data_IF_805928275820
#
_entry.id   IF_805928275820
#
_cell.length_a   1.000
_cell.length_b   1.000
_cell.length_c   1.000
_cell.angle_alpha   90.00
_cell.angle_beta   90.00
_cell.angle_gamma   90.00
#
_symmetry.space_group_name_H-M   'P 1'
#
loop_
_entity.id
_entity.type
_entity.pdbx_description
1 polymer ?
#
# COMPACT_ATOMS: atom_id res chain seq x y z
N UNK A 1 32.37 -25.01 -26.58
CA UNK A 1 30.73 -24.71 -25.82
C UNK A 1 31.01 -23.59 -24.40
N UNK A 2 30.86 -22.40 -24.37
CA UNK A 2 31.47 -21.74 -23.71
C UNK A 2 30.06 -20.83 -22.88
N UNK A 3 29.87 -21.36 -22.53
CA UNK A 3 28.47 -21.35 -21.41
C UNK A 3 28.40 -19.92 -21.02
N UNK A 4 27.88 -18.71 -22.01
CA UNK A 4 27.60 -17.27 -21.28
C UNK A 4 27.16 -17.35 -19.91
N UNK A 5 28.04 -16.87 -19.03
CA UNK A 5 27.64 -16.74 -17.20
C UNK A 5 26.77 -14.96 -17.82
N UNK A 6 25.67 -15.18 -18.48
CA UNK A 6 24.42 -13.79 -18.46
C UNK A 6 24.65 -13.71 -16.78
N UNK A 7 25.20 -12.51 -16.83
CA UNK A 7 25.39 -11.54 -15.23
C UNK A 7 23.94 -11.19 -15.10
N UNK A 8 23.58 -11.70 -13.51
CA UNK A 8 22.42 -11.71 -12.77
C UNK A 8 22.14 -10.28 -12.77
N UNK A 9 21.49 -9.73 -13.40
CA UNK A 9 21.11 -8.14 -13.90
C UNK A 9 20.23 -7.83 -12.48
N UNK A 10 20.52 -6.51 -11.44
CA UNK A 10 20.43 -6.60 -10.39
C UNK A 10 18.82 -5.90 -11.03
N UNK A 11 17.17 -7.00 -10.92
CA UNK A 11 16.24 -6.60 -10.94
C UNK A 11 15.55 -5.89 -10.29
N UNK A 12 15.97 -4.19 -10.80
CA UNK A 12 15.04 -3.12 -9.87
C UNK A 12 13.96 -3.19 -9.09
N UNK A 13 13.96 -2.74 -8.00
CA UNK A 13 12.78 -3.18 -7.26
C UNK A 13 11.71 -1.97 -7.92
N UNK A 14 9.95 -2.48 -7.89
CA UNK A 14 8.93 -1.69 -8.48
C UNK A 14 8.24 -1.08 -7.35
N UNK A 15 7.79 -0.20 -7.67
CA UNK A 15 6.76 0.85 -6.82
C UNK A 15 6.62 0.32 -5.98
N UNK A 16 5.66 -0.39 -5.90
CA UNK A 16 5.15 -1.17 -4.84
C UNK A 16 6.17 -2.25 -3.60
N UNK A 17 7.42 -3.15 -4.50
CA UNK A 17 8.36 -3.22 -3.54
C UNK A 17 9.11 -2.14 -2.66
N UNK A 18 9.24 -1.08 -3.30
CA UNK A 18 9.91 0.04 -2.61
C UNK A 18 8.73 0.66 -1.55
N UNK A 19 7.59 0.54 -1.52
CA UNK A 19 6.69 0.69 -0.50
C UNK A 19 6.79 -0.24 0.52
N UNK A 20 6.99 -1.72 0.51
CA UNK A 20 7.07 -2.83 1.58
C UNK A 20 8.64 -2.69 1.87
N UNK A 21 10.09 -2.38 1.34
CA UNK A 21 10.84 -1.72 1.95
C UNK A 21 10.48 -0.72 2.59
N UNK A 22 10.12 0.29 2.74
CA UNK A 22 9.82 1.50 3.52
C UNK A 22 8.81 1.21 4.82
N UNK A 23 7.91 0.27 4.44
CA UNK A 23 7.45 0.40 5.56
C UNK A 23 7.87 -1.17 6.51
N UNK A 24 8.26 -1.99 6.00
CA UNK A 24 9.46 -2.99 6.36
C UNK A 24 10.21 -2.45 7.80
N UNK A 25 11.29 -1.62 6.98
CA UNK A 25 11.89 -0.93 7.96
C UNK A 25 11.45 -0.17 9.14
N UNK A 26 10.38 0.73 8.43
CA UNK A 26 9.49 1.72 9.57
C UNK A 26 9.14 0.81 10.66
N UNK A 27 8.31 -0.26 10.13
CA UNK A 27 7.64 -1.38 11.31
C UNK A 27 8.68 -2.03 12.48
N UNK A 28 9.54 -2.21 11.77
CA UNK A 28 10.71 -3.04 12.09
C UNK A 28 11.44 -2.01 13.32
N UNK A 29 11.50 -1.02 12.67
CA UNK A 29 12.41 0.52 14.05
C UNK A 29 11.10 1.02 14.73
N UNK A 30 10.10 0.87 14.73
CA UNK A 30 8.81 0.79 15.65
C UNK A 30 8.82 0.28 16.90
N UNK A 31 9.23 -1.45 16.16
CA UNK A 31 9.01 -2.35 17.29
C UNK A 31 10.67 -2.90 18.13
N UNK A 32 11.64 -1.34 17.43
CA UNK A 32 13.18 -1.40 17.92
C UNK A 32 13.55 -2.88 17.57
N UNK A 33 13.14 -3.93 16.85
CA UNK A 33 13.78 -5.47 16.80
C UNK A 33 14.89 -5.10 15.51
N UNK A 34 16.20 -5.78 15.73
CA UNK A 34 16.82 -5.68 14.59
C UNK A 34 16.98 -6.73 13.29
N UNK A 35 17.37 -6.41 12.38
CA UNK A 35 16.96 -7.31 10.98
C UNK A 35 17.89 -9.65 11.27
N UNK A 36 18.81 -9.45 12.30
CA UNK A 36 18.94 -10.84 13.00
C UNK A 36 17.35 -11.05 13.61
N UNK A 37 17.16 -10.45 14.07
CA UNK A 37 15.91 -11.15 15.12
C UNK A 37 14.57 -10.98 14.67
N UNK A 38 14.54 -9.83 13.51
CA UNK A 38 12.97 -10.59 12.73
C UNK A 38 13.85 -11.47 11.73
N UNK A 39 14.81 -12.11 10.53
CA UNK A 39 14.88 -13.02 10.08
C UNK A 39 15.13 -14.38 11.01
N UNK A 40 15.51 -14.59 12.42
CA UNK A 40 15.12 -15.74 13.17
C UNK A 40 13.30 -15.64 13.64
N UNK A 41 12.70 -14.77 13.27
CA UNK A 41 11.44 -14.86 13.89
C UNK A 41 10.37 -14.97 11.95
N UNK A 42 11.00 -14.89 11.35
CA UNK A 42 10.74 -15.49 9.78
C UNK A 42 11.29 -16.81 9.91
N UNK A 43 11.87 -17.24 9.96
CA UNK A 43 12.72 -18.84 9.96
C UNK A 43 12.00 -19.35 10.78
N UNK A 44 11.57 -19.25 11.77
CA UNK A 44 10.59 -20.14 13.11
C UNK A 44 9.45 -19.98 12.25
N UNK A 45 9.02 -19.76 11.42
CA UNK A 45 7.77 -19.99 10.65
C UNK A 45 7.80 -20.40 9.57
N UNK A 46 9.10 -21.45 9.34
CA UNK A 46 9.00 -21.97 7.91
C UNK A 46 9.37 -21.30 6.49
N UNK A 47 9.80 -19.80 6.71
CA UNK A 47 10.10 -19.01 5.87
C UNK A 47 11.76 -18.56 6.02
N UNK A 48 12.94 -19.29 5.27
CA UNK A 48 14.05 -18.80 5.88
C UNK A 48 14.56 -17.55 5.83
N UNK A 49 15.20 -16.44 6.08
CA UNK A 49 15.56 -15.45 5.28
C UNK A 49 16.57 -15.18 6.04
N UNK A 50 17.28 -14.63 5.54
CA UNK A 50 18.48 -14.20 6.02
C UNK A 50 18.79 -12.80 5.81
N UNK A 51 19.30 -12.35 7.38
CA UNK A 51 19.45 -10.69 8.25
C UNK A 51 19.91 -9.88 6.98
N UNK A 52 21.38 -10.72 6.16
CA UNK A 52 21.73 -9.53 5.07
C UNK A 52 20.58 -9.00 3.96
N UNK A 53 20.17 -10.40 3.76
CA UNK A 53 18.34 -9.87 2.76
C UNK A 53 17.54 -9.66 3.44
N UNK A 54 17.37 -8.90 4.37
CA UNK A 54 16.11 -7.61 4.69
C UNK A 54 16.77 -6.97 4.80
N UNK A 55 18.09 -6.44 5.24
CA UNK A 55 18.80 -5.54 5.13
C UNK A 55 18.91 -4.72 3.66
N UNK A 56 19.11 -5.91 1.92
CA UNK A 56 18.94 -5.63 0.73
C UNK A 56 17.54 -5.54 0.77
N UNK A 57 16.26 -6.10 1.19
CA UNK A 57 14.77 -5.55 0.81
C UNK A 57 14.84 -3.91 1.28
N UNK A 58 14.96 -3.40 2.45
CA UNK A 58 15.13 -2.17 3.06
C UNK A 58 16.01 -1.08 2.56
N UNK A 59 16.70 -1.55 1.38
CA UNK A 59 17.45 -0.88 0.79
C UNK A 59 16.86 -0.47 -0.88
N UNK A 60 16.29 -1.79 -0.88
CA UNK A 60 15.55 -1.87 -2.57
C UNK A 60 16.46 -2.38 -3.17
N UNK A 61 17.02 -3.19 -2.67
CA UNK A 61 18.40 -3.66 -3.01
C UNK A 61 18.05 -5.46 -3.64
N UNK A 62 16.58 -5.93 -3.26
CA UNK A 62 16.49 -6.95 -3.27
C UNK A 62 14.85 -7.02 -3.65
N UNK A 63 13.73 -7.59 -4.30
CA UNK A 63 12.31 -8.07 -4.23
C UNK A 63 12.08 -8.91 -3.02
N UNK A 64 10.98 -8.79 -2.61
CA UNK A 64 10.58 -9.67 -1.39
C UNK A 64 9.51 -10.38 -2.60
N UNK A 65 9.75 -11.77 -2.40
CA UNK A 65 8.27 -13.16 -2.42
C UNK A 65 7.41 -12.63 -2.02
N UNK A 66 6.42 -13.63 -2.40
CA UNK A 66 4.99 -13.10 -1.42
C UNK A 66 5.03 -14.39 -0.26
N UNK A 67 5.77 -15.19 0.23
CA UNK A 67 5.98 -16.10 1.42
C UNK A 67 6.61 -15.07 2.04
N UNK A 68 7.41 -14.59 1.72
CA UNK A 68 8.73 -13.75 2.72
C UNK A 68 7.35 -12.54 2.73
N UNK A 69 6.61 -11.50 1.97
CA UNK A 69 6.23 -10.99 2.64
C UNK A 69 4.88 -11.21 3.46
N UNK A 70 4.24 -12.44 3.44
CA UNK A 70 3.33 -13.16 4.26
C UNK A 70 3.73 -13.22 5.91
N UNK A 71 4.99 -14.23 5.58
CA UNK A 71 6.09 -14.33 6.68
C UNK A 71 6.38 -13.33 7.47
N UNK A 72 6.87 -11.89 6.71
CA UNK A 72 7.22 -10.72 7.69
C UNK A 72 6.13 -9.97 7.81
N UNK A 73 4.80 -9.97 7.56
CA UNK A 73 3.51 -9.55 7.82
C UNK A 73 2.71 -10.17 9.62
N UNK A 74 3.28 -11.48 9.50
CA UNK A 74 3.14 -12.20 10.88
C UNK A 74 3.76 -11.67 11.60
N UNK A 75 5.05 -11.87 11.18
CA UNK A 75 6.24 -11.79 12.76
C UNK A 75 6.12 -10.14 12.57
N UNK A 76 6.14 -9.01 12.29
CA UNK A 76 5.83 -8.12 12.21
C UNK A 76 4.71 -7.87 12.90
N UNK A 77 3.29 -9.25 12.95
CA UNK A 77 2.15 -8.69 13.45
C UNK A 77 1.66 -7.41 12.74
N UNK A 78 1.40 -7.35 11.56
CA UNK A 78 0.69 -6.17 10.63
C UNK A 78 0.26 -6.87 9.77
N UNK A 79 -1.08 -6.26 8.96
CA UNK A 79 -1.57 -6.31 7.70
C UNK A 79 -0.54 -6.86 6.54
N UNK A 80 -0.86 -7.49 5.62
CA UNK A 80 0.23 -7.66 3.96
C UNK A 80 -0.68 -6.24 3.93
N UNK A 81 -1.36 -5.67 3.63
CA UNK A 81 -1.76 -4.80 3.28
C UNK A 81 -1.15 -3.19 3.82
N UNK A 82 -0.74 -3.02 4.84
CA UNK A 82 -0.31 -2.17 5.81
C UNK A 82 1.49 -2.44 5.27
N UNK A 83 1.90 -3.60 5.25
CA UNK A 83 3.49 -3.60 4.09
C UNK A 83 3.20 -3.36 3.08
N UNK A 84 2.09 -3.35 1.75
CA UNK A 84 1.96 -3.03 0.50
C UNK A 84 1.39 -1.71 0.48
N UNK A 85 1.07 -0.82 1.47
CA UNK A 85 0.46 0.28 0.89
C UNK A 85 0.87 1.45 2.08
N UNK A 86 1.19 2.54 2.00
CA UNK A 86 1.62 4.07 2.57
C UNK A 86 0.50 3.83 3.62
N UNK A 87 1.21 3.95 5.65
CA UNK A 87 0.53 4.16 6.65
C UNK A 87 0.87 5.32 7.13
N UNK A 88 1.65 6.15 6.46
CA UNK A 88 1.74 7.36 6.90
C UNK A 88 1.89 9.17 6.39
N UNK A 89 0.98 8.91 5.40
CA UNK A 89 0.30 9.48 4.77
C UNK A 89 -1.47 10.04 4.56
N UNK A 90 -1.73 11.47 4.36
CA UNK A 90 -2.90 11.65 4.26
C UNK A 90 -3.76 10.93 3.51
N UNK A 91 -4.98 10.41 3.92
CA UNK A 91 -5.94 10.10 2.60
C UNK A 91 -6.04 10.21 1.03
N UNK A 92 -6.05 11.67 1.38
CA UNK A 92 -6.01 12.23 -0.34
C UNK A 92 -4.60 12.28 -1.12
N UNK A 93 -3.49 11.91 0.15
CA UNK A 93 -2.28 11.88 -0.93
C UNK A 93 -2.24 10.78 -2.29
N UNK A 94 -1.98 11.61 -3.16
CA UNK A 94 -1.61 10.50 -4.44
C UNK A 94 -0.22 9.47 -4.03
N UNK A 95 -0.92 8.39 -4.45
CA UNK A 95 -0.39 7.13 -4.18
C UNK A 95 0.33 5.96 -5.28
N UNK A 96 1.51 5.91 -5.47
CA UNK A 96 1.31 4.69 -7.17
C UNK A 96 1.61 3.43 -7.14
N UNK A 97 0.55 2.62 -7.46
CA UNK A 97 0.78 1.22 -6.89
C UNK A 97 0.68 0.39 -8.54
N UNK A 98 2.01 -0.57 -8.38
CA UNK A 98 2.42 -1.37 -9.61
C UNK A 98 1.41 -2.25 -10.09
N UNK A 99 1.26 -2.00 -11.99
CA UNK A 99 0.05 -2.50 -12.70
C UNK A 99 -0.73 -0.99 -12.87
N UNK A 100 -0.83 0.08 -12.48
CA UNK A 100 -1.58 1.35 -12.70
C UNK A 100 -0.69 2.10 -13.85
N UNK A 101 -0.96 3.00 -14.94
CA UNK A 101 -0.19 3.49 -15.77
C UNK A 101 0.49 4.50 -14.53
N UNK A 102 1.64 5.45 -15.57
CA UNK A 102 2.39 6.03 -14.99
C UNK A 102 1.81 7.19 -14.30
N UNK A 103 1.05 7.76 -15.41
CA UNK A 103 -0.02 8.76 -15.54
C UNK A 103 -1.05 8.94 -14.46
N UNK A 104 -1.22 7.91 -13.63
CA UNK A 104 -2.25 7.18 -13.02
C UNK A 104 -1.94 6.80 -11.31
N UNK A 105 -2.37 8.11 -11.08
CA UNK A 105 -2.24 7.92 -9.29
C UNK A 105 -3.13 8.19 -8.84
N UNK A 106 -3.91 7.22 -7.39
CA UNK A 106 -4.71 7.62 -6.95
C UNK A 106 -4.34 7.73 -5.60
N UNK A 107 -5.58 8.28 -4.61
CA UNK A 107 -5.80 9.03 -3.51
C UNK A 107 -5.55 7.99 -2.50
N UNK A 108 -4.49 7.67 -1.74
CA UNK A 108 -4.12 6.57 -0.55
C UNK A 108 -5.55 6.16 0.03
N UNK A 109 -6.90 6.51 0.33
CA UNK A 109 -7.87 6.12 0.91
C UNK A 109 -8.62 5.19 0.26
N UNK A 110 -8.13 5.27 -2.00
CA UNK A 110 -8.98 4.42 -2.37
C UNK A 110 -8.30 3.58 -2.74
N UNK A 111 -6.95 3.15 -2.69
CA UNK A 111 -5.58 1.97 -2.23
C UNK A 111 -6.30 1.13 -1.33
N UNK A 112 -6.24 1.87 -0.26
CA UNK A 112 -6.85 0.94 1.20
C UNK A 112 -8.45 0.58 1.10
N UNK A 113 -9.16 1.10 -0.23
CA UNK A 113 -10.61 0.59 0.11
C UNK A 113 -10.62 -0.91 -0.83
N UNK A 114 -9.56 -0.42 -1.95
CA UNK A 114 -9.51 -1.56 -3.11
C UNK A 114 -9.02 -3.12 -2.67
N UNK A 115 -7.91 -2.55 -1.55
CA UNK A 115 -6.67 -3.66 -0.99
C UNK A 115 -7.77 -4.38 0.42
N UNK A 116 -8.50 -3.79 0.70
CA UNK A 116 -9.16 -4.38 1.86
C UNK A 116 -10.96 -5.01 1.38
N UNK A 117 -10.81 -4.84 0.03
CA UNK A 117 -12.32 -5.37 -0.79
C UNK A 117 -13.82 -4.57 -0.62
N UNK A 118 -13.40 -3.03 0.14
CA UNK A 118 -14.70 -2.06 0.39
C UNK A 118 -14.96 -1.28 -0.83
N UNK A 119 -13.91 -1.20 -1.98
CA UNK A 119 -13.95 -0.42 -3.87
C UNK A 119 -13.16 -1.20 -4.45
N UNK A 120 -13.30 -0.85 -5.77
CA UNK A 120 -12.78 -1.29 -6.49
C UNK A 120 -11.50 -0.17 -7.42
N UNK A 121 -10.82 -0.43 -7.96
CA UNK A 121 -10.13 0.41 -8.47
C UNK A 121 -10.52 1.19 -9.90
N UNK A 122 -11.08 -0.02 -10.18
CA UNK A 122 -11.57 0.55 -11.65
C UNK A 122 -13.99 0.78 -11.68
N UNK A 123 -14.31 1.92 -11.38
CA UNK A 123 -15.76 2.07 -11.07
C UNK A 123 -16.22 1.14 -12.46
N UNK A 124 -16.11 1.20 -13.74
CA UNK A 124 -16.70 0.87 -14.60
C UNK A 124 -16.66 -0.40 -14.59
N UNK A 125 -15.85 -1.41 -13.65
CA UNK A 125 -15.97 -2.55 -13.78
C UNK A 125 -16.67 -3.08 -12.81
N UNK A 126 -17.38 -2.54 -12.23
CA UNK A 126 -18.74 -3.19 -11.21
C UNK A 126 -18.04 -4.21 -10.07
N UNK A 127 -18.59 -4.50 -9.15
CA UNK A 127 -18.24 -5.54 -8.01
C UNK A 127 -18.26 -6.31 -8.43
N UNK A 128 -17.29 -7.32 -8.92
CA UNK A 128 -17.21 -9.09 -9.20
C UNK A 128 -17.66 -9.85 -7.93
N UNK A 129 -18.84 -10.37 -7.62
CA UNK A 129 -19.38 -10.89 -6.86
C UNK A 129 -18.67 -12.16 -6.30
N UNK A 130 -17.39 -12.49 -6.67
CA UNK A 130 -16.52 -13.29 -6.49
C UNK A 130 -14.90 -12.88 -5.68
N UNK A 131 -15.20 -11.55 -5.22
CA UNK A 131 -13.91 -11.11 -4.78
C UNK A 131 -14.00 -11.60 -3.15
N UNK A 132 -14.87 -11.60 -2.40
CA UNK A 132 -15.47 -12.64 -1.24
C UNK A 132 -15.39 -13.75 -0.73
N UNK A 133 -14.59 -14.39 -0.01
CA UNK A 133 -15.26 -15.69 0.60
C UNK A 133 -16.44 -16.02 0.54
N UNK A 134 -17.13 -17.11 0.04
CA UNK A 134 -17.98 -17.87 0.12
C UNK A 134 -18.97 -17.77 1.39
N UNK A 135 -18.45 -17.78 2.59
CA UNK A 135 -18.54 -17.69 4.09
C UNK A 135 -18.91 -16.12 4.60
N UNK A 136 -18.27 -15.17 3.89
CA UNK A 136 -18.81 -13.77 3.62
C UNK A 136 -19.63 -13.46 3.56
N UNK A 137 -20.52 -14.18 2.53
CA UNK A 137 -21.29 -13.37 1.73
C UNK A 137 -22.90 -13.64 2.74
N UNK A 138 -22.28 -14.13 3.92
CA UNK A 138 -23.74 -13.98 4.68
C UNK A 138 -23.43 -13.11 5.51
N UNK A 139 -22.10 -12.68 6.22
CA UNK A 139 -22.22 -11.81 6.90
C UNK A 139 -22.53 -10.16 6.45
N UNK A 140 -21.83 -10.43 5.04
CA UNK A 140 -22.09 -8.66 4.28
C UNK A 140 -23.39 -8.63 3.27
N UNK A 141 -24.40 -8.72 4.42
CA UNK A 141 -25.36 -8.24 3.36
C UNK A 141 -25.12 -6.94 2.86
N UNK A 142 -25.74 -6.95 1.35
CA UNK A 142 -24.91 -6.00 0.96
C UNK A 142 -25.32 -4.04 1.26
N UNK A 143 -26.50 -4.16 2.03
CA UNK A 143 -26.67 -2.87 2.63
C UNK A 143 -25.99 -2.54 3.87
N UNK A 144 -25.36 -3.49 4.39
CA UNK A 144 -24.47 -3.45 5.74
C UNK A 144 -22.96 -2.98 5.14
N UNK A 145 -22.64 -3.36 4.14
CA UNK A 145 -21.67 -2.69 3.28
C UNK A 145 -21.52 -1.53 2.26
N UNK A 146 -22.67 -0.85 2.24
CA UNK A 146 -22.94 0.52 1.74
C UNK A 146 -23.02 1.29 2.81
N UNK A 147 -23.87 0.87 4.11
CA UNK A 147 -23.65 2.04 5.06
C UNK A 147 -22.57 2.37 5.85
N UNK A 148 -21.54 0.91 5.55
CA UNK A 148 -19.93 1.07 6.53
C UNK A 148 -19.37 1.97 5.50
N UNK A 149 -19.54 2.20 3.92
CA UNK A 149 -18.92 2.82 2.95
C UNK A 149 -19.35 4.00 3.20
N UNK A 150 -20.22 4.49 3.02
CA UNK A 150 -20.75 5.63 3.27
C UNK A 150 -20.54 6.67 4.52
N UNK A 151 -20.26 5.54 5.13
CA UNK A 151 -19.90 6.68 7.07
C UNK A 151 -18.34 6.57 6.66
N UNK A 152 -17.97 5.88 6.27
CA UNK A 152 -16.10 5.80 6.09
C UNK A 152 -16.00 6.73 4.77
N UNK A 153 -16.41 7.06 4.05
CA UNK A 153 -16.33 7.65 2.38
C UNK A 153 -17.42 8.98 2.26
N UNK A 154 -17.65 9.78 3.36
CA UNK A 154 -18.22 10.90 2.46
C UNK A 154 -17.35 11.54 1.50
N UNK A 155 -17.95 11.25 0.04
CA UNK A 155 -17.10 12.34 -1.14
C UNK A 155 -16.36 11.19 -1.79
N UNK A 156 -16.43 10.09 -1.72
CA UNK A 156 -14.98 9.73 -2.49
C UNK A 156 -15.51 8.85 -3.54
N UNK A 157 -15.96 10.08 -4.45
CA UNK A 157 -16.12 9.25 -5.84
C UNK A 157 -14.91 10.38 -6.86
N UNK A 158 -13.88 11.20 -6.43
CA UNK A 158 -12.94 11.70 -7.13
C UNK A 158 -11.67 11.15 -7.09
N UNK A 159 -11.59 10.38 -8.70
CA UNK A 159 -9.83 10.31 -9.16
C UNK A 159 -9.49 11.93 -8.97
N UNK A 160 -8.37 12.23 -8.44
CA UNK A 160 -7.50 13.12 -8.56
C UNK A 160 -6.88 12.84 -9.96
N UNK A 161 -7.98 14.21 -10.70
CA UNK A 161 -7.10 14.27 -12.11
C UNK A 161 -5.85 15.49 -11.97
N UNK A 162 -5.29 15.67 -12.84
CA UNK A 162 -4.18 16.82 -12.54
C UNK A 162 -5.18 18.46 -12.55
N UNK A 163 -6.47 18.61 -12.44
CA UNK A 163 -6.91 19.57 -12.65
C UNK A 163 -7.79 19.50 -11.13
N UNK A 164 -7.52 18.36 -10.46
CA UNK A 164 -7.92 18.97 -8.79
C UNK A 164 -6.86 19.45 -8.39
N UNK A 165 -5.91 19.47 -8.53
CA UNK A 165 -4.64 20.42 -7.78
C UNK A 165 -4.88 21.90 -7.83
N UNK A 166 -5.59 22.23 -9.19
CA UNK A 166 -5.85 23.45 -9.18
C UNK A 166 -6.59 24.54 -8.32
N UNK A 167 -8.03 23.38 -8.13
CA UNK A 167 -9.11 24.04 -7.68
C UNK A 167 -8.37 24.07 -5.92
N UNK A 168 -7.81 23.88 -5.72
CA UNK A 168 -7.59 23.51 -4.07
C UNK A 168 -6.25 24.89 -3.49
N UNK A 169 -6.36 26.11 -4.62
CA UNK A 169 -5.48 27.07 -4.45
C UNK A 169 -6.49 28.06 -4.86
N UNK A 170 -7.61 28.30 -5.05
CA UNK A 170 -8.66 29.23 -5.14
C UNK A 170 -9.49 29.68 -4.03
N UNK A 171 -9.44 28.64 -3.08
CA UNK A 171 -10.51 28.79 -1.99
C UNK A 171 -10.14 29.09 -0.41
N UNK A 172 -9.08 29.84 -0.13
CA UNK A 172 -9.05 30.52 1.18
C UNK A 172 -9.27 31.90 1.00
N UNK A 173 -10.40 32.17 1.48
CA UNK A 173 -11.06 32.96 1.99
C UNK A 173 -10.67 33.21 3.89
N UNK A 174 -9.46 33.40 4.17
CA UNK A 174 -9.20 34.09 5.24
C UNK A 174 -7.82 35.20 4.80
N UNK A 175 -8.22 36.30 4.51
CA UNK A 175 -7.46 37.64 4.35
C UNK A 175 -7.90 38.46 5.89
N UNK A 176 -6.87 39.14 6.80
CA UNK A 176 -7.32 39.71 7.69
C UNK A 176 -7.65 40.81 6.71
N UNK A 177 -8.71 41.82 6.94
CA UNK A 177 -8.79 43.06 7.07
C UNK A 177 -7.98 44.37 7.08
N UNK A 178 -6.97 44.86 6.33
CA UNK A 178 -6.67 45.77 6.87
C UNK A 178 -7.08 47.23 7.07
N UNK A 179 -7.43 47.46 8.10
CA UNK A 179 -8.54 48.69 8.46
C UNK A 179 -7.39 49.59 9.20
N UNK A 180 -7.49 50.66 8.17
CA UNK A 180 -6.41 51.78 7.91
C UNK A 180 -6.47 52.81 8.98
N UNK A 181 -5.89 53.31 9.99
CA UNK A 181 -5.80 54.57 10.40
C UNK A 181 -4.79 55.09 10.73
#
# INVERSE_FOLDING_TARGET
MEESKRGRTHSTVGRTGSQVARNLRRFRTFRGITTEALAEQVANRGVPIQASAITKIEKEQRRVSVDELMALAVALNVTPNSLLLPTDVDRDQPVEITGLRESERIAAGYAWHWATGLGLLDEDAGPHPSVLPWWLHDQFNAEHLTSIMERLTPGAGARVTPDLLRATREGDPQAPEEDGK
#
